data_IF_341736284244
#
_entry.id   IF_341736284244
#
_cell.length_a   1.000
_cell.length_b   1.000
_cell.length_c   1.000
_cell.angle_alpha   90.00
_cell.angle_beta   90.00
_cell.angle_gamma   90.00
#
_symmetry.space_group_name_H-M   'P 1'
#
loop_
_entity.id
_entity.type
_entity.pdbx_description
1 polymer ?
#
# COMPACT_ATOMS: atom_id res chain seq x y z
N UNK A 1 -27.78 19.07 5.48
CA UNK A 1 -26.50 18.73 6.21
C UNK A 1 -25.46 19.46 5.37
N UNK A 2 -24.51 20.46 5.88
CA UNK A 2 -23.61 21.20 5.02
C UNK A 2 -22.60 20.11 4.42
N UNK A 3 -22.44 20.62 3.21
CA UNK A 3 -21.48 20.22 2.34
C UNK A 3 -19.56 19.82 2.98
N UNK A 4 -19.72 21.35 3.64
CA UNK A 4 -18.28 21.17 4.29
C UNK A 4 -17.98 20.03 5.59
N UNK A 5 -18.79 19.61 6.28
CA UNK A 5 -19.22 18.40 6.95
C UNK A 5 -18.97 16.97 6.97
N UNK A 6 -19.14 16.93 5.53
CA UNK A 6 -19.24 16.20 4.39
C UNK A 6 -17.74 15.41 3.71
N UNK A 7 -17.05 16.93 3.24
CA UNK A 7 -15.68 17.38 2.92
C UNK A 7 -15.04 16.56 4.68
N UNK A 8 -14.92 17.07 5.14
CA UNK A 8 -13.86 16.85 6.44
C UNK A 8 -13.99 15.46 6.88
N UNK A 9 -15.18 14.87 6.92
CA UNK A 9 -15.13 13.34 7.40
C UNK A 9 -14.56 12.62 6.53
N UNK A 10 -14.27 12.87 5.45
CA UNK A 10 -13.33 12.12 4.13
C UNK A 10 -12.09 12.37 4.41
N UNK A 11 -11.74 13.50 4.51
CA UNK A 11 -10.36 14.03 4.66
C UNK A 11 -9.93 13.25 5.98
N UNK A 12 -10.54 13.48 7.03
CA UNK A 12 -10.03 12.66 8.16
C UNK A 12 -9.42 11.54 8.12
N UNK A 13 -10.61 10.39 7.14
CA UNK A 13 -10.44 9.00 7.00
C UNK A 13 -9.56 8.91 6.27
N UNK A 14 -8.92 9.33 5.48
CA UNK A 14 -7.23 9.14 4.54
C UNK A 14 -6.77 9.00 5.47
N UNK A 15 -6.41 10.54 6.14
CA UNK A 15 -5.38 10.81 7.08
C UNK A 15 -4.36 9.28 7.86
N UNK A 16 -5.64 8.57 8.60
CA UNK A 16 -5.61 6.85 9.29
C UNK A 16 -5.35 5.87 8.68
N UNK A 17 -5.00 5.88 7.17
CA UNK A 17 -4.35 5.16 6.39
C UNK A 17 -2.80 5.38 5.78
N UNK A 18 -2.14 6.91 6.09
CA UNK A 18 -0.87 7.11 5.79
C UNK A 18 0.43 6.41 6.63
N UNK A 19 0.12 5.94 8.28
CA UNK A 19 0.30 5.44 8.85
C UNK A 19 -0.45 3.98 9.87
N UNK A 20 0.65 3.01 9.91
CA UNK A 20 -0.44 1.76 10.71
C UNK A 20 0.54 0.63 10.09
N UNK A 21 -0.47 -0.60 10.91
CA UNK A 21 -0.28 -1.63 10.15
C UNK A 21 -1.64 -2.53 9.08
N UNK A 22 -1.42 -2.89 8.20
CA UNK A 22 -2.31 -3.55 7.12
C UNK A 22 -2.29 -4.75 6.44
N UNK A 23 -3.35 -5.33 5.88
CA UNK A 23 -2.90 -6.24 5.11
C UNK A 23 -3.26 -6.72 3.59
N UNK A 24 -3.61 -7.05 2.98
CA UNK A 24 -3.86 -7.74 1.72
C UNK A 24 -3.54 -9.07 1.19
N UNK A 25 -4.65 -9.66 0.27
CA UNK A 25 -4.14 -10.54 -0.57
C UNK A 25 -4.31 -11.37 -1.96
N UNK A 26 -3.68 -11.48 -2.65
CA UNK A 26 -3.26 -11.20 -3.71
C UNK A 26 -3.22 -13.37 -4.27
N UNK A 27 -4.72 -13.56 -4.51
CA UNK A 27 -4.69 -15.02 -4.93
C UNK A 27 -4.25 -15.64 -3.69
N UNK A 28 -3.67 -16.80 -3.34
CA UNK A 28 -2.78 -17.69 -2.40
C UNK A 28 -2.09 -17.04 -1.65
N UNK A 29 -1.45 -15.54 -2.04
CA UNK A 29 -0.26 -15.10 -1.12
C UNK A 29 -1.14 -13.96 -0.41
N UNK A 30 -0.52 -13.95 0.23
CA UNK A 30 -0.90 -13.03 1.83
C UNK A 30 0.42 -11.68 2.27
N UNK A 31 -0.05 -10.55 2.08
CA UNK A 31 0.79 -9.66 2.43
C UNK A 31 0.53 -8.88 3.76
N UNK A 32 1.41 -8.52 4.87
CA UNK A 32 1.58 -7.39 5.92
C UNK A 32 2.27 -6.48 5.47
N UNK A 33 1.36 -5.58 5.69
CA UNK A 33 1.93 -4.22 5.58
C UNK A 33 2.52 -3.18 6.37
N UNK A 34 3.59 -2.89 7.15
CA UNK A 34 3.92 -1.42 7.74
C UNK A 34 4.19 -0.21 7.25
N UNK A 35 3.33 0.95 7.65
CA UNK A 35 3.52 1.68 6.80
C UNK A 35 3.87 2.89 7.77
N UNK A 36 4.78 3.76 7.28
CA UNK A 36 4.93 5.22 7.79
C UNK A 36 4.60 6.05 7.03
N UNK A 37 4.88 7.39 7.48
CA UNK A 37 4.96 8.32 6.17
C UNK A 37 6.18 8.43 5.29
N UNK A 38 6.81 8.00 5.45
CA UNK A 38 8.09 8.03 4.35
C UNK A 38 8.80 6.83 3.59
N UNK A 39 8.05 5.40 4.20
CA UNK A 39 7.95 4.47 4.00
C UNK A 39 6.75 3.06 3.88
N UNK A 40 6.68 2.17 3.05
CA UNK A 40 6.13 0.79 3.21
C UNK A 40 6.71 -0.11 3.15
N UNK A 41 6.87 -1.15 4.45
CA UNK A 41 7.19 -2.65 4.32
C UNK A 41 5.98 -3.27 4.05
N UNK A 42 6.19 -4.30 2.91
CA UNK A 42 5.79 -5.39 2.25
C UNK A 42 5.92 -6.61 3.20
N UNK A 43 5.55 -7.66 3.96
CA UNK A 43 5.90 -9.01 4.02
C UNK A 43 5.16 -9.91 3.48
N UNK A 44 5.76 -10.80 2.78
CA UNK A 44 5.14 -11.79 2.00
C UNK A 44 5.11 -13.44 3.07
N UNK A 45 4.40 -13.57 3.39
CA UNK A 45 3.90 -14.64 4.47
C UNK A 45 4.35 -15.82 4.21
N UNK A 46 3.94 -16.08 2.87
CA UNK A 46 4.41 -17.53 2.72
C UNK A 46 6.08 -17.54 2.28
N UNK A 47 6.67 -16.55 1.62
CA UNK A 47 7.77 -16.77 1.42
C UNK A 47 8.77 -16.47 2.67
N UNK A 48 8.18 -15.65 3.49
CA UNK A 48 9.65 -14.79 4.12
C UNK A 48 10.02 -13.53 3.65
N UNK A 49 9.58 -13.41 2.75
CA UNK A 49 10.09 -12.03 1.54
C UNK A 49 9.54 -10.28 2.28
N UNK A 50 10.62 -9.60 2.91
CA UNK A 50 10.39 -9.00 3.25
C UNK A 50 10.99 -7.49 2.33
N UNK A 51 10.53 -6.51 1.77
CA UNK A 51 10.43 -5.71 0.95
C UNK A 51 10.21 -4.27 1.41
N UNK A 52 10.74 -3.19 1.49
CA UNK A 52 10.55 -2.00 1.17
C UNK A 52 10.56 -0.59 0.11
N UNK A 53 9.59 -0.46 0.55
CA UNK A 53 9.33 0.83 -0.84
C UNK A 53 9.48 2.34 -0.13
N UNK A 54 9.84 3.60 -0.73
CA UNK A 54 9.72 4.80 -0.52
C UNK A 54 8.36 5.03 -0.48
N UNK A 55 7.74 6.09 0.12
CA UNK A 55 6.36 6.40 0.18
C UNK A 55 6.72 8.13 -0.17
N UNK A 56 6.11 8.80 -1.18
CA UNK A 56 6.09 10.49 -1.47
C UNK A 56 4.96 10.83 -1.53
N UNK A 57 3.68 11.53 -0.81
CA UNK A 57 2.47 11.80 -0.52
C UNK A 57 2.22 12.91 -1.47
N UNK A 58 1.21 13.03 -2.64
CA UNK A 58 0.59 14.14 -3.30
C UNK A 58 -0.47 14.89 -2.66
N UNK A 59 -1.14 14.02 -2.09
CA UNK A 59 -1.72 14.58 -0.58
C UNK A 59 -2.40 13.24 -0.05
N UNK A 60 -3.86 13.66 0.22
CA UNK A 60 -4.46 12.60 1.86
C UNK A 60 -4.88 10.81 0.95
N UNK A 61 -4.76 10.85 -0.62
CA UNK A 61 -5.24 10.13 -0.87
C UNK A 61 -4.49 9.36 -1.82
N UNK A 62 -3.77 10.10 -1.98
CA UNK A 62 -2.92 9.85 -3.58
C UNK A 62 -1.03 9.76 -3.40
N UNK A 63 -0.27 9.06 -3.34
CA UNK A 63 1.00 8.78 -3.47
C UNK A 63 1.62 8.07 -4.60
N UNK A 64 3.02 8.24 -4.14
CA UNK A 64 3.71 7.60 -5.21
C UNK A 64 4.46 6.19 -4.22
N UNK A 65 4.59 5.10 -4.40
CA UNK A 65 5.91 4.53 -4.27
C UNK A 65 6.98 3.57 -4.85
N UNK A 66 8.20 3.87 -4.95
CA UNK A 66 9.09 3.27 -5.31
C UNK A 66 10.26 2.49 -4.81
N UNK A 67 10.66 1.80 -5.36
CA UNK A 67 11.20 0.31 -4.59
C UNK A 67 12.82 0.74 -3.92
N UNK A 68 12.32 0.54 -3.31
CA UNK A 68 14.14 1.23 -2.21
C UNK A 68 14.83 -0.19 -1.94
N UNK A 69 14.37 -0.84 -1.01
CA UNK A 69 15.60 -2.45 -0.74
C UNK A 69 14.52 -3.51 -0.33
N UNK A 70 15.66 -4.88 -0.35
CA UNK A 70 14.50 -5.86 0.06
C UNK A 70 15.34 -6.04 1.79
N UNK A 71 14.42 -5.88 2.69
CA UNK A 71 15.01 -5.89 4.02
C UNK A 71 15.50 -7.84 4.67
N UNK A 72 14.84 -8.61 4.09
CA UNK A 72 14.87 -10.03 3.86
C UNK A 72 14.60 -11.10 2.73
N UNK A 73 15.22 -12.22 2.88
CA UNK A 73 14.74 -12.91 1.51
C UNK A 73 15.06 -14.47 2.11
N UNK A 74 14.73 -14.91 2.98
CA UNK A 74 15.27 -16.06 3.73
C UNK A 74 14.95 -17.89 2.74
N UNK A 75 14.15 -17.47 2.01
CA UNK A 75 13.49 -18.18 1.24
C UNK A 75 14.02 -18.18 0.12
N UNK A 76 14.88 -17.41 -0.18
CA UNK A 76 15.14 -16.73 -1.78
C UNK A 76 14.31 -17.00 -3.02
N UNK A 77 13.11 -15.87 -2.76
CA UNK A 77 12.38 -16.19 -3.86
C UNK A 77 12.56 -15.04 -4.74
N UNK A 78 12.52 -15.60 -5.99
CA UNK A 78 12.88 -14.88 -7.43
C UNK A 78 12.10 -13.48 -7.42
N UNK A 79 13.18 -12.67 -7.66
CA UNK A 79 12.30 -11.39 -7.82
C UNK A 79 12.30 -11.19 -9.50
N UNK A 80 11.09 -10.24 -9.70
CA UNK A 80 11.55 -9.52 -10.91
C UNK A 80 12.34 -8.87 -11.02
N UNK A 81 13.16 -9.53 -12.60
CA UNK A 81 14.58 -8.48 -12.96
C UNK A 81 14.67 -7.23 -12.79
N UNK A 82 13.70 -6.49 -12.72
CA UNK A 82 13.61 -4.96 -12.78
C UNK A 82 12.65 -4.07 -11.74
N UNK A 83 12.63 -4.96 -10.73
CA UNK A 83 12.30 -5.10 -9.34
C UNK A 83 12.74 -3.18 -8.76
N UNK A 84 13.73 -3.16 -9.11
CA UNK A 84 14.30 -1.98 -8.43
C UNK A 84 14.24 -0.95 -9.35
N UNK A 85 13.51 -0.65 -10.62
CA UNK A 85 12.52 0.06 -11.43
C UNK A 85 11.38 0.47 -11.33
N UNK A 86 10.53 -0.57 -10.20
CA UNK A 86 9.57 -0.01 -9.73
C UNK A 86 9.05 1.00 -9.11
N UNK A 87 8.25 1.83 -10.16
CA UNK A 87 7.30 2.93 -9.39
C UNK A 87 6.33 2.81 -9.48
N UNK A 88 5.37 2.89 -8.72
CA UNK A 88 3.66 2.77 -8.72
C UNK A 88 3.06 4.54 -8.34
N UNK A 89 2.51 4.34 -9.15
CA UNK A 89 1.24 6.11 -8.96
C UNK A 89 0.13 4.74 -7.39
N UNK A 90 -0.35 5.25 -6.59
CA UNK A 90 -1.38 4.78 -5.97
C UNK A 90 -2.33 5.37 -5.56
N UNK A 91 -3.61 5.53 -5.89
CA UNK A 91 -5.07 6.23 -5.19
C UNK A 91 -5.71 5.52 -4.34
N UNK A 92 -6.01 5.59 -3.09
CA UNK A 92 -7.33 5.54 -2.30
C UNK A 92 -8.71 6.32 -2.60
N UNK A 93 -9.11 4.97 -2.86
CA UNK A 93 -10.70 5.13 -3.46
C UNK A 93 -11.19 3.97 -2.57
N UNK A 94 -12.69 4.47 -1.64
CA UNK A 94 -13.98 3.68 -1.80
C UNK A 94 -13.41 3.43 0.01
N UNK A 95 -13.14 4.32 0.51
CA UNK A 95 -12.19 4.29 2.10
C UNK A 95 -13.71 4.11 2.88
N UNK A 96 -13.28 3.37 3.80
CA UNK A 96 -14.18 2.79 5.10
C UNK A 96 -13.44 2.90 6.05
N UNK A 97 -13.88 2.70 7.50
CA UNK A 97 -13.68 2.80 8.38
C UNK A 97 -12.47 1.26 8.62
N UNK A 98 -12.53 0.24 7.80
CA UNK A 98 -11.59 -0.92 8.10
C UNK A 98 -11.10 -0.93 6.66
N UNK A 99 -11.60 -0.73 5.57
CA UNK A 99 -10.70 -0.95 4.14
C UNK A 99 -10.78 0.23 3.28
N UNK A 100 -9.59 0.18 2.67
CA UNK A 100 -9.88 0.75 1.21
C UNK A 100 -9.45 0.15 -0.07
N UNK A 101 -10.00 0.42 -1.28
CA UNK A 101 -9.34 0.13 -2.60
C UNK A 101 -8.39 0.98 -3.44
N UNK A 102 -7.23 0.11 -3.07
CA UNK A 102 -5.70 0.96 -3.87
C UNK A 102 -6.03 0.78 -5.31
N UNK A 103 -6.08 1.62 -6.11
CA UNK A 103 -5.75 1.56 -7.67
C UNK A 103 -4.03 2.39 -7.83
N UNK A 104 -3.65 1.49 -7.92
CA UNK A 104 -1.93 1.47 -8.58
C UNK A 104 -2.11 1.21 -10.23
N UNK A 105 -1.01 1.98 -10.51
CA UNK A 105 -0.46 2.33 -11.70
C UNK A 105 1.35 1.79 -11.63
N UNK A 106 1.56 0.89 -12.83
CA UNK A 106 2.98 0.67 -12.47
C UNK A 106 3.63 1.25 -13.77
N UNK A 107 4.90 2.28 -13.63
CA UNK A 107 5.56 2.62 -14.69
C UNK A 107 6.16 1.39 -15.41
N UNK A 108 6.09 0.24 -15.23
CA UNK A 108 6.92 -0.85 -16.03
C UNK A 108 6.08 -1.58 -17.33
N UNK A 109 4.83 -1.13 -17.45
CA UNK A 109 3.83 -1.98 -18.20
C UNK A 109 2.35 -1.23 -18.25
N UNK A 110 2.33 -0.28 -17.73
CA UNK A 110 0.35 0.74 -17.88
C UNK A 110 -0.27 -0.01 -17.05
N UNK A 111 -0.07 -1.27 -16.29
CA UNK A 111 -1.23 -1.93 -15.57
C UNK A 111 -1.83 -1.22 -14.65
N UNK A 112 -2.82 -1.41 -14.33
CA UNK A 112 -3.80 -0.71 -13.39
C UNK A 112 -4.32 -1.71 -12.59
N UNK A 113 -3.66 -2.15 -11.29
CA UNK A 113 -3.84 -3.08 -10.47
C UNK A 113 -4.98 -2.30 -9.43
N UNK A 114 -5.56 -3.15 -9.02
CA UNK A 114 -6.76 -2.72 -7.74
C UNK A 114 -6.29 -4.23 -6.65
N UNK A 115 -6.08 -3.31 -5.40
CA UNK A 115 -5.84 -3.55 -4.55
C UNK A 115 -6.88 -3.61 -3.22
N UNK A 116 -7.20 -4.40 -2.42
CA UNK A 116 -8.29 -3.95 -1.24
C UNK A 116 -7.24 -4.03 0.18
N UNK A 117 -6.94 -3.23 0.66
CA UNK A 117 -6.21 -3.24 1.69
C UNK A 117 -7.37 -2.73 2.95
N UNK A 118 -6.67 -3.44 3.99
CA UNK A 118 -7.60 -4.00 5.43
C UNK A 118 -6.89 -3.59 6.35
N UNK A 119 -7.17 -2.78 7.73
CA UNK A 119 -6.52 -2.72 8.66
C UNK A 119 -6.58 -3.53 9.05
N UNK A 120 -4.89 -3.94 10.00
CA UNK A 120 -5.09 -5.29 11.33
C UNK A 120 -5.96 -4.44 12.57
N UNK A 121 -6.85 -5.19 12.71
CA UNK A 121 -7.27 -4.79 14.00
C UNK A 121 -6.49 -5.90 15.10
N UNK A 122 -5.84 -5.18 16.52
CA UNK A 122 -6.04 -6.13 17.01
C UNK A 122 -7.45 -6.30 18.00
N UNK A 123 -7.24 -7.43 18.00
CA UNK A 123 -8.78 -7.69 18.87
C UNK A 123 -8.38 -8.10 20.34
#
# INVERSE_FOLDING_TARGET
MDNKQVDNQNQEQFQEWKVGNFHYSEGSFKYLIHRTTDYQEEFLLQDGLLVRFKLNWENDSVYTMKFDSILSNPNQTQLAFDITQIQKKCTMTKVTAHSYIERSENNLNDLVGFTRIIKNTRD
#
